data_IF_530663873339
#
_entry.id   IF_530663873339
#
_cell.length_a   1.000
_cell.length_b   1.000
_cell.length_c   1.000
_cell.angle_alpha   90.00
_cell.angle_beta   90.00
_cell.angle_gamma   90.00
#
_symmetry.space_group_name_H-M   'P 1'
#
loop_
_entity.id
_entity.type
_entity.pdbx_description
1 polymer ?
#
# COMPACT_ATOMS: atom_id res chain seq x y z
N UNK A 1 39.60 35.96 52.87
CA UNK A 1 39.62 37.20 51.85
C UNK A 1 38.45 36.75 50.91
N UNK A 2 36.92 37.92 51.39
CA UNK A 2 36.56 39.14 50.70
C UNK A 2 35.41 38.40 49.89
N UNK A 3 34.00 38.44 50.52
CA UNK A 3 33.24 39.37 50.79
C UNK A 3 32.65 40.32 49.89
N UNK A 4 31.65 40.44 49.22
CA UNK A 4 30.81 42.00 48.78
C UNK A 4 29.67 41.28 48.29
N UNK A 5 28.44 41.24 49.00
CA UNK A 5 27.23 42.88 49.59
C UNK A 5 26.00 42.51 49.61
N UNK A 6 25.64 42.47 50.72
CA UNK A 6 24.32 43.01 50.69
C UNK A 6 23.11 43.93 50.23
N UNK A 7 22.14 44.01 50.36
CA UNK A 7 20.85 44.38 51.94
C UNK A 7 19.83 44.63 51.09
N UNK A 8 18.76 44.55 51.67
CA UNK A 8 17.75 45.24 52.10
C UNK A 8 16.64 45.99 51.12
N UNK A 9 15.21 45.52 51.09
CA UNK A 9 13.69 45.83 51.52
C UNK A 9 13.88 47.55 51.56
N UNK A 10 12.63 47.48 50.85
CA UNK A 10 11.35 48.47 51.00
C UNK A 10 10.31 48.56 50.75
N UNK A 11 9.32 47.86 51.70
CA UNK A 11 8.41 48.72 52.30
C UNK A 11 7.22 49.42 51.48
N UNK A 12 5.89 48.83 51.55
CA UNK A 12 4.24 49.84 51.82
C UNK A 12 4.61 50.96 50.92
N UNK A 13 3.16 50.93 50.22
CA UNK A 13 1.97 51.77 50.38
C UNK A 13 0.94 51.69 50.04
N UNK A 14 0.24 51.81 50.98
CA UNK A 14 -1.25 51.76 50.87
C UNK A 14 -2.34 52.34 50.54
N UNK A 15 -3.27 53.01 50.21
CA UNK A 15 -4.57 53.08 50.67
C UNK A 15 -5.93 52.89 49.25
N UNK A 16 -7.24 52.56 50.03
CA UNK A 16 -8.12 52.99 49.86
C UNK A 16 -8.73 53.33 48.61
N UNK A 17 -9.86 52.60 47.74
CA UNK A 17 -11.17 53.20 47.63
C UNK A 17 -12.49 52.53 47.64
N UNK A 18 -13.37 52.89 48.51
CA UNK A 18 -14.52 51.65 48.37
C UNK A 18 -15.82 52.72 47.75
N UNK A 19 -16.36 52.01 47.19
CA UNK A 19 -17.62 52.57 46.48
C UNK A 19 -18.74 51.34 45.98
N UNK A 20 -19.67 51.12 46.30
CA UNK A 20 -20.23 50.14 46.19
C UNK A 20 -21.02 50.25 45.15
N UNK A 21 -21.55 48.88 44.32
CA UNK A 21 -22.70 48.44 43.55
C UNK A 21 -22.83 47.18 43.30
N UNK A 22 -24.11 47.04 43.75
CA UNK A 22 -25.25 46.08 43.27
C UNK A 22 -26.33 45.79 41.98
N UNK A 23 -25.72 44.50 41.86
CA UNK A 23 -26.92 43.99 40.55
C UNK A 23 -25.48 42.83 39.84
N UNK A 24 -26.07 41.48 39.90
CA UNK A 24 -27.28 40.33 39.19
C UNK A 24 -26.64 39.56 38.22
N UNK A 25 -26.74 38.52 38.48
CA UNK A 25 -27.01 37.69 37.10
C UNK A 25 -25.92 37.06 35.94
N UNK A 26 -25.60 35.92 35.91
CA UNK A 26 -25.37 35.18 34.98
C UNK A 26 -24.33 35.31 34.17
N UNK A 27 -22.44 34.70 34.40
CA UNK A 27 -21.94 34.52 33.74
C UNK A 27 -21.39 33.04 33.67
N UNK A 28 -21.87 32.36 32.68
CA UNK A 28 -21.36 31.04 32.45
C UNK A 28 -20.15 31.57 31.53
N UNK A 29 -19.20 30.27 32.63
CA UNK A 29 -17.71 30.21 32.40
C UNK A 29 -17.62 29.84 31.21
N UNK A 30 -17.00 29.92 29.89
CA UNK A 30 -16.77 29.08 28.26
C UNK A 30 -15.09 28.71 29.51
N UNK A 31 -15.12 27.60 30.13
CA UNK A 31 -13.92 26.43 30.14
C UNK A 31 -13.23 26.24 28.67
N UNK A 32 -12.12 27.50 27.96
CA UNK A 32 -11.52 27.19 26.61
C UNK A 32 -10.34 25.91 27.89
N UNK A 33 -10.54 24.87 27.69
CA UNK A 33 -9.45 23.59 27.38
C UNK A 33 -8.92 23.81 26.21
N UNK A 34 -7.90 24.00 25.64
CA UNK A 34 -6.93 24.17 24.75
C UNK A 34 -7.21 22.85 24.08
N UNK A 35 -7.89 22.37 22.77
CA UNK A 35 -7.99 21.68 22.07
C UNK A 35 -6.76 20.47 21.23
N UNK A 36 -5.97 19.81 22.28
CA UNK A 36 -5.24 18.63 21.66
C UNK A 36 -5.73 17.89 20.34
N UNK A 37 -5.52 18.69 19.04
CA UNK A 37 -5.54 18.26 18.14
C UNK A 37 -5.28 18.98 17.04
N UNK A 38 -3.36 18.63 17.57
CA UNK A 38 -2.71 18.76 16.11
C UNK A 38 -1.39 17.77 16.60
N UNK A 39 -1.12 16.28 15.78
CA UNK A 39 0.22 16.06 16.12
C UNK A 39 0.02 14.94 14.75
N UNK A 40 -1.13 14.34 14.70
CA UNK A 40 -0.97 13.24 13.40
C UNK A 40 -1.07 13.73 11.89
N UNK A 41 -1.49 15.28 11.79
CA UNK A 41 -1.49 15.77 10.26
C UNK A 41 -0.12 15.82 9.79
N UNK A 42 0.79 16.80 10.68
CA UNK A 42 1.93 16.68 10.77
C UNK A 42 2.60 15.99 9.73
N UNK A 43 2.79 14.25 10.24
CA UNK A 43 3.52 13.40 9.88
C UNK A 43 3.15 13.17 8.37
N UNK A 44 1.76 13.06 8.05
CA UNK A 44 1.52 12.59 6.55
C UNK A 44 1.71 13.56 5.56
N UNK A 45 2.05 14.98 5.94
CA UNK A 45 2.52 16.00 4.78
C UNK A 45 3.85 15.33 4.68
N UNK A 46 4.99 15.49 6.03
CA UNK A 46 6.25 15.04 5.40
C UNK A 46 6.69 14.24 4.23
N UNK A 47 5.69 12.60 4.75
CA UNK A 47 6.07 11.77 3.95
C UNK A 47 5.36 12.23 2.16
N UNK A 48 4.24 12.46 2.37
CA UNK A 48 3.83 12.93 0.72
C UNK A 48 4.82 14.04 0.29
N UNK A 49 5.61 14.70 1.03
CA UNK A 49 6.42 15.73 0.37
C UNK A 49 7.56 14.75 0.19
N UNK A 50 7.95 14.20 0.74
CA UNK A 50 9.08 12.81 0.61
C UNK A 50 8.65 12.25 -0.74
N UNK A 51 7.53 11.86 -0.72
CA UNK A 51 6.87 10.84 -2.02
C UNK A 51 7.10 11.63 -3.31
N UNK A 52 6.40 12.76 -3.21
CA UNK A 52 6.44 13.73 -4.22
C UNK A 52 8.18 13.94 -4.82
N UNK A 53 8.85 14.47 -3.89
CA UNK A 53 10.27 14.51 -4.44
C UNK A 53 10.61 13.36 -5.31
N UNK A 54 10.69 12.02 -4.52
CA UNK A 54 11.01 10.68 -5.24
C UNK A 54 10.41 11.07 -6.99
N UNK A 55 9.14 10.77 -6.23
CA UNK A 55 8.88 10.70 -7.64
C UNK A 55 8.95 11.71 -9.18
N UNK A 56 9.17 12.91 -8.11
CA UNK A 56 9.64 13.64 -9.45
C UNK A 56 11.22 13.51 -10.14
N UNK A 57 12.15 12.97 -9.32
CA UNK A 57 12.81 12.42 -9.58
C UNK A 57 13.07 11.45 -10.34
N UNK A 58 12.07 10.56 -10.52
CA UNK A 58 11.84 9.06 -11.05
C UNK A 58 11.25 9.57 -12.55
N UNK A 59 10.24 10.18 -12.55
CA UNK A 59 9.69 10.50 -13.50
C UNK A 59 10.79 11.30 -14.77
N UNK A 60 11.17 12.25 -14.53
CA UNK A 60 12.58 13.21 -14.92
C UNK A 60 13.56 11.64 -15.65
N UNK A 61 13.89 10.60 -15.16
CA UNK A 61 14.79 9.91 -15.11
C UNK A 61 14.13 9.39 -16.15
N UNK A 62 12.80 8.93 -16.36
CA UNK A 62 11.82 8.26 -17.06
C UNK A 62 11.71 8.93 -18.37
N UNK A 63 11.86 10.29 -18.35
CA UNK A 63 11.34 10.71 -19.61
C UNK A 63 13.08 10.98 -19.99
N UNK A 64 14.12 11.38 -19.52
CA UNK A 64 15.22 11.84 -20.13
C UNK A 64 16.15 10.16 -20.78
N UNK A 65 14.99 8.97 -20.07
CA UNK A 65 15.74 7.87 -20.78
C UNK A 65 14.89 7.53 -22.12
N UNK A 66 13.91 8.03 -22.34
CA UNK A 66 13.03 8.06 -23.88
C UNK A 66 11.62 7.10 -23.20
N UNK A 67 11.83 6.60 -22.11
CA UNK A 67 10.58 5.84 -21.97
C UNK A 67 9.21 5.69 -22.31
N UNK A 68 8.91 7.10 -22.68
CA UNK A 68 7.58 7.55 -23.37
C UNK A 68 7.70 7.72 -24.71
N UNK A 69 9.12 7.64 -25.22
CA UNK A 69 9.06 7.65 -26.96
C UNK A 69 8.87 9.57 -27.17
N UNK A 70 7.85 9.87 -28.54
CA UNK A 70 7.75 11.15 -28.73
C UNK A 70 6.42 12.04 -28.03
N UNK A 71 6.14 11.10 -26.91
CA UNK A 71 4.75 11.88 -26.37
C UNK A 71 4.36 12.96 -25.85
N UNK A 72 4.06 13.77 -25.70
CA UNK A 72 4.07 14.95 -24.91
C UNK A 72 3.58 14.82 -23.67
N UNK A 73 3.68 15.67 -22.90
CA UNK A 73 3.77 15.54 -21.00
C UNK A 73 2.23 15.28 -20.90
N UNK A 74 1.77 15.88 -21.90
CA UNK A 74 0.45 16.12 -20.72
C UNK A 74 -0.37 14.48 -21.69
N UNK A 75 0.04 14.02 -22.35
CA UNK A 75 -0.58 12.69 -22.96
C UNK A 75 0.42 11.49 -22.29
N UNK A 76 1.00 11.32 -21.37
CA UNK A 76 1.12 10.52 -20.44
C UNK A 76 0.46 10.47 -19.48
N UNK A 77 -0.29 9.28 -19.94
CA UNK A 77 -0.89 8.45 -18.41
C UNK A 77 -0.20 7.40 -17.76
N UNK A 78 -0.35 7.02 -16.97
CA UNK A 78 0.67 5.65 -16.71
C UNK A 78 -0.51 5.29 -14.84
N UNK A 79 -0.75 4.12 -15.04
CA UNK A 79 -1.50 3.63 -13.40
C UNK A 79 -0.83 2.36 -13.33
N UNK A 80 0.34 2.28 -12.04
CA UNK A 80 0.96 1.62 -10.97
C UNK A 80 0.20 1.14 -10.54
N UNK A 81 -0.16 -0.33 -10.01
CA UNK A 81 -0.59 -0.93 -9.21
C UNK A 81 0.56 -2.13 -8.47
N UNK A 82 0.46 -2.23 -7.06
CA UNK A 82 1.03 -2.85 -6.31
C UNK A 82 0.22 -3.31 -5.51
N UNK A 83 0.26 -4.77 -5.36
CA UNK A 83 -0.56 -5.51 -4.08
C UNK A 83 0.15 -4.98 -2.68
N UNK A 84 -0.62 -5.46 -1.73
CA UNK A 84 -0.03 -5.43 -0.61
C UNK A 84 0.76 -6.69 -0.31
N UNK A 85 2.43 -6.11 0.11
CA UNK A 85 3.52 -8.12 0.07
C UNK A 85 4.40 -7.15 1.45
N UNK A 86 4.87 -8.44 1.47
CA UNK A 86 5.89 -8.47 2.74
C UNK A 86 6.55 -8.83 2.22
N UNK A 87 8.11 -7.63 2.35
CA UNK A 87 9.11 -7.58 2.04
C UNK A 87 10.01 -8.02 2.83
N UNK A 88 11.15 -8.80 2.58
CA UNK A 88 12.21 -8.85 3.91
C UNK A 88 13.44 -8.18 3.37
N UNK A 89 13.70 -7.37 5.04
CA UNK A 89 14.80 -6.57 4.15
C UNK A 89 16.18 -7.27 4.76
N UNK A 90 17.03 -8.11 4.29
CA UNK A 90 18.18 -8.43 4.09
C UNK A 90 19.46 -7.69 3.82
N UNK A 91 18.61 -6.90 3.09
CA UNK A 91 20.09 -6.04 2.28
C UNK A 91 21.39 -6.42 1.74
N UNK A 92 21.12 -7.74 1.25
CA UNK A 92 22.81 -8.69 0.44
C UNK A 92 22.86 -8.33 -0.84
N UNK A 93 23.58 -7.72 -1.43
CA UNK A 93 23.51 -7.89 -3.12
C UNK A 93 24.27 -9.06 -3.14
N UNK A 94 24.42 -9.84 -3.93
CA UNK A 94 25.43 -11.31 -3.98
C UNK A 94 25.44 -10.98 -5.90
N UNK A 95 26.87 -11.91 -5.99
CA UNK A 95 27.15 -12.70 -7.43
C UNK A 95 26.04 -13.92 -7.55
N UNK A 96 25.33 -14.03 -8.31
CA UNK A 96 24.34 -14.46 -8.95
C UNK A 96 24.53 -15.06 -9.99
N UNK A 97 25.59 -14.18 -10.82
CA UNK A 97 25.30 -14.79 -11.99
C UNK A 97 26.74 -16.01 -12.13
N UNK A 98 27.87 -15.96 -11.28
CA UNK A 98 28.50 -17.03 -11.27
C UNK A 98 28.20 -17.92 -10.54
N UNK A 99 28.37 -19.23 -10.48
CA UNK A 99 27.90 -20.68 -9.59
C UNK A 99 29.59 -20.59 -9.01
N UNK A 100 29.52 -20.32 -7.86
CA UNK A 100 30.50 -20.46 -7.41
C UNK A 100 30.45 -21.60 -6.28
N UNK A 101 30.84 -22.87 -6.55
CA UNK A 101 31.39 -24.39 -5.51
C UNK A 101 31.80 -23.63 -4.30
N UNK A 102 32.13 -23.00 -3.60
CA UNK A 102 33.12 -22.45 -2.58
C UNK A 102 31.50 -21.62 -1.65
N UNK A 103 30.48 -21.30 -2.27
CA UNK A 103 29.24 -20.87 -1.76
C UNK A 103 28.74 -19.09 -2.38
N UNK A 104 27.85 -18.37 -1.86
CA UNK A 104 27.36 -17.71 -2.32
C UNK A 104 28.03 -16.06 -1.87
N UNK A 105 28.85 -15.21 -2.35
CA UNK A 105 29.62 -14.01 -2.70
C UNK A 105 29.03 -13.02 -2.27
N UNK A 106 29.14 -11.99 -1.43
CA UNK A 106 28.47 -10.82 -0.93
C UNK A 106 29.43 -9.90 -1.89
N UNK A 107 29.11 -8.79 -2.66
CA UNK A 107 29.27 -8.13 -3.32
C UNK A 107 29.10 -6.89 -2.52
N UNK A 108 28.01 -6.62 -1.70
CA UNK A 108 27.62 -5.51 -0.79
C UNK A 108 26.87 -5.41 0.22
N UNK A 109 26.90 -4.97 1.19
CA UNK A 109 25.68 -5.07 1.85
C UNK A 109 24.83 -3.42 2.16
N UNK A 110 23.36 -3.30 2.47
CA UNK A 110 22.74 -2.19 2.48
C UNK A 110 23.02 -1.47 3.70
N UNK A 111 23.60 -0.21 4.28
CA UNK A 111 23.68 0.09 5.66
C UNK A 111 22.19 0.43 6.13
N UNK A 112 22.69 -0.03 7.33
CA UNK A 112 21.54 0.03 7.77
C UNK A 112 20.39 -1.39 7.90
N UNK A 113 20.53 -1.96 6.94
CA UNK A 113 20.13 -3.34 6.51
C UNK A 113 20.23 -4.60 7.27
N UNK A 114 19.16 -5.63 7.27
CA UNK A 114 19.64 -7.07 8.05
C UNK A 114 20.72 -7.40 8.54
N UNK A 115 21.30 -7.30 7.31
CA UNK A 115 22.73 -8.13 7.27
C UNK A 115 23.75 -7.66 7.76
N UNK A 116 23.66 -6.25 7.33
CA UNK A 116 25.06 -5.01 8.43
C UNK A 116 24.55 -5.19 10.07
N UNK A 117 23.34 -5.41 10.30
CA UNK A 117 22.81 -5.56 11.98
C UNK A 117 23.16 -7.07 12.30
N UNK A 118 23.54 -7.94 11.54
CA UNK A 118 23.81 -9.33 11.46
C UNK A 118 25.56 -9.37 11.63
N UNK A 119 26.05 -8.30 11.01
CA UNK A 119 27.69 -8.33 11.21
C UNK A 119 28.38 -9.10 9.63
N UNK A 120 27.38 -9.15 8.81
CA UNK A 120 27.60 -9.68 7.13
C UNK A 120 28.19 -8.38 6.84
N UNK A 121 29.41 -8.60 5.96
CA UNK A 121 29.89 -7.46 5.46
C UNK A 121 30.39 -7.86 3.71
N UNK A 122 30.88 -6.64 2.76
CA UNK A 122 31.22 -7.24 1.65
C UNK A 122 32.27 -7.67 1.36
N UNK A 123 32.65 -9.05 0.23
CA UNK A 123 33.79 -10.03 0.63
C UNK A 123 33.37 -11.21 1.04
N UNK A 124 32.09 -10.98 1.96
CA UNK A 124 32.12 -12.24 2.95
C UNK A 124 31.58 -13.73 2.01
N UNK A 125 31.89 -14.77 1.71
CA UNK A 125 31.15 -16.19 1.44
C UNK A 125 30.15 -17.00 1.99
N UNK A 126 28.84 -16.90 1.41
CA UNK A 126 27.57 -17.56 2.60
C UNK A 126 28.00 -18.99 2.42
N UNK A 127 28.29 -19.85 3.05
CA UNK A 127 28.53 -21.35 2.84
C UNK A 127 27.00 -21.84 3.12
N UNK A 128 26.07 -21.63 4.19
CA UNK A 128 25.58 -21.87 4.62
C UNK A 128 24.46 -21.31 5.50
N UNK A 129 22.66 -21.33 5.34
CA UNK A 129 21.73 -20.55 6.11
C UNK A 129 20.77 -21.25 6.61
N UNK A 130 20.56 -20.81 8.38
CA UNK A 130 19.94 -22.09 9.08
C UNK A 130 20.40 -23.73 9.27
N UNK A 131 21.81 -24.16 8.33
CA UNK A 131 22.18 -25.30 8.45
C UNK A 131 21.64 -25.62 6.30
N UNK A 132 21.18 -24.89 6.36
CA UNK A 132 21.32 -25.21 4.80
C UNK A 132 22.20 -25.05 4.06
N UNK A 133 23.12 -25.58 3.17
CA UNK A 133 24.23 -25.63 2.48
C UNK A 133 23.92 -24.70 1.04
N UNK A 134 24.59 -23.21 0.76
CA UNK A 134 24.26 -23.08 -0.31
C UNK A 134 25.51 -23.32 -1.23
N UNK A 135 26.94 -23.49 -0.84
CA UNK A 135 28.24 -24.04 -1.87
C UNK A 135 27.63 -25.11 -2.57
N UNK A 136 27.88 -25.20 -3.91
CA UNK A 136 27.84 -26.32 -4.99
C UNK A 136 26.65 -26.53 -5.59
N UNK A 137 25.22 -26.06 -5.59
CA UNK A 137 24.65 -26.04 -5.80
C UNK A 137 24.20 -25.16 -7.57
N UNK A 138 24.95 -24.25 -8.32
CA UNK A 138 24.46 -24.05 -9.39
C UNK A 138 23.20 -22.99 -8.58
N UNK A 139 22.53 -22.61 -7.50
CA UNK A 139 21.12 -21.68 -7.21
C UNK A 139 21.34 -21.49 -5.93
N UNK A 140 22.85 -21.19 -5.57
CA UNK A 140 22.74 -20.69 -4.22
C UNK A 140 21.73 -19.18 -3.84
N UNK A 141 21.70 -18.44 -4.59
CA UNK A 141 21.26 -17.21 -4.32
C UNK A 141 19.52 -16.96 -4.75
N UNK A 142 18.62 -17.96 -5.51
CA UNK A 142 17.65 -18.49 -5.61
C UNK A 142 17.49 -19.27 -3.97
N UNK A 143 18.04 -20.36 -3.98
CA UNK A 143 17.60 -20.94 -2.33
C UNK A 143 17.69 -19.98 -1.42
N UNK A 144 18.67 -19.16 -1.14
CA UNK A 144 18.63 -18.26 -0.83
C UNK A 144 17.69 -17.57 0.00
N UNK A 145 16.90 -16.88 -1.49
CA UNK A 145 15.73 -15.94 -1.23
C UNK A 145 14.71 -16.91 -0.94
N UNK A 146 14.52 -17.85 -1.79
CA UNK A 146 13.18 -18.62 -1.04
C UNK A 146 12.91 -18.83 0.13
N UNK A 147 14.37 -19.80 1.00
CA UNK A 147 14.29 -19.56 2.16
C UNK A 147 13.68 -18.69 3.15
N UNK A 148 14.52 -17.43 3.12
CA UNK A 148 14.15 -16.29 3.35
C UNK A 148 12.62 -15.72 3.17
N UNK A 149 12.09 -16.04 1.85
CA UNK A 149 10.33 -15.10 1.62
C UNK A 149 9.75 -15.94 2.53
N UNK A 150 9.72 -17.68 2.61
CA UNK A 150 9.11 -18.83 3.47
C UNK A 150 8.90 -18.49 5.13
N UNK A 151 9.91 -17.35 5.41
CA UNK A 151 10.31 -17.14 6.95
C UNK A 151 9.43 -16.09 7.43
N UNK A 152 9.19 -16.22 8.42
CA UNK A 152 7.44 -15.33 9.43
C UNK A 152 9.53 -14.38 9.92
N UNK A 153 7.90 -12.95 9.90
CA UNK A 153 9.06 -11.64 10.61
C UNK A 153 9.28 -12.57 12.17
N UNK A 154 10.74 -12.23 12.43
CA UNK A 154 11.11 -12.17 13.42
C UNK A 154 11.74 -13.77 13.78
N UNK A 155 11.53 -14.11 12.89
CA UNK A 155 12.23 -15.76 12.59
C UNK A 155 13.84 -15.86 12.68
N UNK A 156 14.63 -16.54 13.41
CA UNK A 156 15.67 -16.44 13.70
C UNK A 156 16.88 -16.95 12.22
N UNK A 157 17.86 -16.28 11.98
CA UNK A 157 18.33 -16.61 10.78
C UNK A 157 19.98 -16.87 11.48
N UNK A 158 20.73 -17.74 10.90
CA UNK A 158 22.20 -18.11 11.73
C UNK A 158 23.03 -18.43 9.63
N UNK A 159 24.10 -17.38 9.43
CA UNK A 159 24.39 -17.50 8.53
C UNK A 159 25.63 -18.16 8.47
N UNK A 160 26.11 -19.07 7.65
CA UNK A 160 27.53 -19.57 7.78
C UNK A 160 28.38 -18.82 6.89
N UNK A 161 29.38 -18.18 7.21
CA UNK A 161 30.23 -17.08 6.05
C UNK A 161 31.70 -17.47 6.64
N UNK A 162 32.08 -17.81 5.19
CA UNK A 162 33.58 -17.42 5.25
C UNK A 162 34.28 -16.28 4.95
N UNK A 163 34.91 -15.87 5.45
CA UNK A 163 35.72 -14.08 5.72
C UNK A 163 37.29 -14.39 5.66
N UNK A 164 37.88 -13.81 5.40
CA UNK A 164 39.48 -13.90 4.99
C UNK A 164 40.08 -15.47 5.49
N UNK A 165 39.47 -16.54 5.04
CA UNK A 165 39.75 -17.90 4.79
C UNK A 165 39.14 -18.83 5.89
N UNK A 166 38.41 -17.79 6.89
CA UNK A 166 37.66 -18.69 8.19
C UNK A 166 36.25 -18.77 8.23
N UNK A 167 35.93 -19.57 8.76
CA UNK A 167 34.20 -20.12 9.03
C UNK A 167 33.54 -19.46 10.51
N UNK A 168 33.37 -18.29 9.96
CA UNK A 168 32.55 -17.63 11.07
C UNK A 168 30.91 -17.95 10.74
N UNK A 169 30.48 -17.91 11.90
CA UNK A 169 28.37 -17.60 12.02
C UNK A 169 28.07 -16.49 12.93
N UNK A 170 27.33 -15.72 11.80
CA UNK A 170 26.19 -14.66 12.21
C UNK A 170 24.84 -14.68 12.37
N UNK A 171 24.12 -14.25 13.19
CA UNK A 171 23.35 -14.81 13.77
C UNK A 171 22.35 -13.72 13.68
N UNK A 172 20.96 -13.58 13.63
CA UNK A 172 20.19 -12.35 14.29
C UNK A 172 19.04 -12.89 13.59
N UNK A 173 17.85 -11.87 13.12
CA UNK A 173 16.46 -12.13 13.31
C UNK A 173 16.12 -11.36 12.18
N UNK A 174 15.17 -12.10 11.36
CA UNK A 174 14.79 -11.79 9.84
C UNK A 174 13.43 -10.55 10.21
N UNK A 175 13.91 -9.24 9.28
CA UNK A 175 13.15 -8.09 9.78
C UNK A 175 12.40 -8.17 8.23
N UNK A 176 10.93 -8.14 8.30
CA UNK A 176 10.18 -7.51 7.19
C UNK A 176 9.63 -6.55 7.39
N UNK A 177 9.18 -5.55 6.58
CA UNK A 177 8.13 -4.67 6.35
C UNK A 177 6.98 -5.21 5.47
N UNK A 178 5.86 -5.00 5.89
CA UNK A 178 4.43 -5.23 5.45
C UNK A 178 3.86 -4.02 3.85
N UNK A 179 4.49 -4.38 2.88
CA UNK A 179 3.91 -2.83 2.01
C UNK A 179 2.50 -2.50 1.76
N UNK A 180 1.70 -1.74 2.04
CA UNK A 180 0.25 -1.50 1.31
C UNK A 180 0.37 -1.76 0.12
N UNK A 181 -1.16 -2.41 -0.30
CA UNK A 181 -1.79 -2.02 -1.53
C UNK A 181 -1.45 -1.00 -1.96
N UNK A 182 -1.14 -0.57 -3.22
CA UNK A 182 -0.77 1.00 -3.87
C UNK A 182 -1.32 1.20 -5.02
N UNK A 183 -2.08 2.16 -5.58
CA UNK A 183 -2.72 2.59 -6.72
C UNK A 183 -1.68 4.08 -7.22
N UNK A 184 -1.16 4.02 -7.68
CA UNK A 184 -0.32 5.20 -8.14
C UNK A 184 -0.63 5.92 -9.41
N UNK A 185 -1.84 6.60 -10.07
CA UNK A 185 -2.21 7.13 -11.18
C UNK A 185 -0.83 8.44 -11.36
N UNK A 186 -0.29 8.74 -12.74
CA UNK A 186 -0.05 9.78 -13.44
C UNK A 186 -0.49 10.21 -14.81
N UNK A 187 -0.80 11.21 -14.29
CA UNK A 187 -1.76 11.57 -15.95
C UNK A 187 -3.17 11.18 -15.58
N UNK A 188 -4.21 11.67 -16.03
CA UNK A 188 -5.76 11.59 -15.61
C UNK A 188 -6.64 12.91 -15.71
N UNK A 189 -6.70 13.46 -15.48
CA UNK A 189 -7.60 15.02 -15.67
C UNK A 189 -7.24 16.37 -14.63
N UNK A 190 -7.06 17.20 -15.77
CA UNK A 190 -6.89 18.64 -15.60
C UNK A 190 -5.76 18.97 -15.24
N UNK A 191 -4.90 20.05 -15.84
CA UNK A 191 -3.88 20.46 -15.24
C UNK A 191 -4.09 21.44 -13.70
N UNK A 192 -3.29 21.47 -12.78
CA UNK A 192 -2.62 22.68 -11.99
C UNK A 192 -2.22 23.53 -13.24
N UNK A 193 -2.91 24.08 -13.75
CA UNK A 193 -2.60 25.67 -14.29
C UNK A 193 -2.74 26.54 -12.90
N UNK A 194 -2.53 27.06 -12.03
CA UNK A 194 -2.48 28.03 -10.97
C UNK A 194 -3.12 28.66 -11.36
N UNK A 195 -4.64 28.74 -10.78
CA UNK A 195 -5.58 30.04 -10.67
C UNK A 195 -6.80 29.59 -10.15
N UNK A 196 -7.52 30.00 -9.41
CA UNK A 196 -8.95 30.10 -9.28
C UNK A 196 -9.55 31.10 -9.64
N UNK A 197 -10.86 31.41 -9.51
CA UNK A 197 -12.06 30.60 -9.77
C UNK A 197 -12.98 30.79 -10.72
N UNK A 198 -14.61 30.25 -11.13
CA UNK A 198 -15.10 30.85 -10.36
C UNK A 198 -16.37 29.39 -10.39
N UNK A 199 -16.76 29.38 -9.26
CA UNK A 199 -18.06 28.65 -9.00
C UNK A 199 -19.13 28.46 -9.83
N UNK A 200 -19.25 27.31 -9.81
CA UNK A 200 -21.01 26.82 -10.57
C UNK A 200 -20.96 25.54 -10.15
N UNK A 201 -22.20 25.14 -9.37
CA UNK A 201 -23.14 24.23 -8.64
C UNK A 201 -23.94 23.19 -9.60
N UNK A 202 -23.53 21.78 -9.83
CA UNK A 202 -24.69 21.52 -9.76
C UNK A 202 -24.78 19.70 -9.76
N UNK A 203 -24.58 18.47 -9.50
CA UNK A 203 -25.84 18.17 -8.05
C UNK A 203 -24.50 17.44 -6.56
N UNK A 204 -24.95 17.71 -5.53
CA UNK A 204 -24.87 17.26 -4.61
C UNK A 204 -24.96 15.68 -3.89
N UNK A 205 -24.50 15.08 -5.12
CA UNK A 205 -24.41 13.60 -4.46
C UNK A 205 -23.14 13.34 -4.81
N UNK A 206 -22.20 12.41 -3.74
CA UNK A 206 -20.83 12.99 -4.05
C UNK A 206 -19.96 11.70 -5.02
N UNK A 207 -18.98 11.92 -5.33
CA UNK A 207 -18.62 10.74 -6.24
C UNK A 207 -18.07 9.31 -5.54
N UNK A 208 -17.59 8.18 -6.47
CA UNK A 208 -17.16 6.87 -5.63
C UNK A 208 -16.64 6.54 -6.63
N UNK A 209 -16.61 5.12 -6.35
CA UNK A 209 -15.34 4.08 -7.37
C UNK A 209 -15.61 2.80 -7.59
N UNK A 210 -15.71 2.02 -8.41
CA UNK A 210 -16.05 0.74 -8.61
C UNK A 210 -15.14 -0.07 -9.34
N UNK A 211 -14.11 -0.66 -8.39
CA UNK A 211 -12.65 -1.30 -8.76
C UNK A 211 -13.03 -3.24 -8.94
N UNK A 212 -12.44 -3.24 -10.69
CA UNK A 212 -12.36 -5.04 -10.63
C UNK A 212 -11.24 -5.12 -10.67
N UNK A 213 -10.30 -4.70 -9.91
CA UNK A 213 -8.99 -4.60 -9.81
C UNK A 213 -8.49 -6.43 -8.47
N UNK A 214 -7.85 -6.93 -9.52
CA UNK A 214 -7.82 -8.55 -8.80
C UNK A 214 -6.87 -8.60 -7.40
N UNK A 215 -7.68 -8.08 -6.39
CA UNK A 215 -6.38 -8.31 -4.95
C UNK A 215 -7.54 -9.04 -4.30
N UNK A 216 -8.51 -9.48 -4.82
CA UNK A 216 -9.03 -10.45 -3.66
C UNK A 216 -8.40 -12.00 -2.98
N UNK A 217 -8.98 -11.94 -1.93
CA UNK A 217 -8.11 -12.76 -0.61
C UNK A 217 -8.34 -14.07 -1.18
N UNK A 218 -7.95 -15.03 -2.13
CA UNK A 218 -7.77 -16.57 -2.74
C UNK A 218 -8.34 -17.13 -1.13
N UNK A 219 -7.51 -17.40 -0.45
CA UNK A 219 -7.55 -18.41 1.01
C UNK A 219 -9.13 -17.82 1.79
N UNK A 220 -9.88 -16.97 0.75
CA UNK A 220 -11.52 -16.68 1.59
C UNK A 220 -12.41 -17.43 0.45
N UNK A 221 -11.69 -18.16 -0.61
CA UNK A 221 -12.81 -18.24 -1.87
C UNK A 221 -12.80 -17.10 -2.44
N UNK A 222 -12.68 -16.14 -2.44
CA UNK A 222 -12.49 -14.96 -3.34
C UNK A 222 -11.57 -14.92 -4.65
N UNK A 223 -12.06 -14.52 -5.84
CA UNK A 223 -11.14 -14.52 -6.86
C UNK A 223 -11.53 -13.47 -8.07
N UNK A 224 -10.55 -13.17 -8.65
CA UNK A 224 -11.04 -12.41 -10.02
C UNK A 224 -12.44 -12.15 -10.04
N UNK A 225 -12.69 -10.66 -10.63
CA UNK A 225 -13.75 -10.57 -11.23
C UNK A 225 -13.85 -9.61 -12.36
N UNK A 226 -15.14 -9.56 -13.17
CA UNK A 226 -14.62 -8.71 -14.37
C UNK A 226 -15.18 -7.61 -14.37
N UNK A 227 -15.75 -6.21 -14.16
CA UNK A 227 -17.38 -5.58 -14.42
C UNK A 227 -17.18 -5.58 -16.12
N UNK A 228 -18.35 -5.91 -17.00
CA UNK A 228 -18.94 -5.53 -17.85
C UNK A 228 -19.71 -4.64 -18.50
N UNK A 229 -20.88 -3.94 -17.23
CA UNK A 229 -21.42 -3.16 -17.74
C UNK A 229 -21.69 -2.01 -15.97
N UNK A 230 -21.84 -0.82 -15.87
CA UNK A 230 -22.56 -0.43 -14.86
C UNK A 230 -23.60 0.21 -15.35
N UNK A 231 -24.87 0.23 -14.66
CA UNK A 231 -25.95 0.72 -14.96
C UNK A 231 -26.52 0.40 -16.46
N UNK A 232 -26.38 -0.61 -16.71
CA UNK A 232 -25.93 -1.08 -18.29
C UNK A 232 -25.42 -0.68 -19.36
N UNK A 233 -24.20 0.22 -19.12
CA UNK A 233 -23.28 1.22 -19.65
C UNK A 233 -22.05 0.39 -19.56
N UNK A 234 -21.08 0.90 -20.59
CA UNK A 234 -19.92 0.31 -21.01
C UNK A 234 -18.69 1.18 -19.68
N UNK A 235 -18.21 0.27 -18.85
CA UNK A 235 -18.13 0.53 -17.03
C UNK A 235 -16.29 1.80 -18.31
N UNK A 236 -16.42 3.11 -18.29
CA UNK A 236 -14.69 3.98 -18.73
C UNK A 236 -14.32 3.17 -20.27
N UNK A 237 -12.90 4.08 -20.40
CA UNK A 237 -12.53 3.15 -21.72
C UNK A 237 -11.34 2.00 -21.17
N UNK A 238 -11.68 1.09 -22.39
CA UNK A 238 -11.34 -0.08 -22.88
C UNK A 238 -9.92 -0.44 -21.26
N UNK A 239 -9.64 -1.41 -20.66
CA UNK A 239 -8.87 -1.72 -19.93
C UNK A 239 -8.51 -1.59 -18.73
N UNK A 240 -9.72 -0.38 -18.15
CA UNK A 240 -9.79 0.53 -17.03
C UNK A 240 -9.85 -0.72 -15.84
N UNK A 241 -9.52 -0.72 -15.19
CA UNK A 241 -9.98 -1.53 -13.78
C UNK A 241 -10.64 -0.84 -12.38
N UNK A 242 -10.78 0.47 -12.67
CA UNK A 242 -11.56 1.08 -11.46
C UNK A 242 -12.27 2.21 -12.73
N UNK A 243 -13.49 2.56 -12.20
CA UNK A 243 -14.48 3.33 -12.87
C UNK A 243 -14.88 4.37 -11.16
N UNK A 244 -15.32 5.77 -11.94
CA UNK A 244 -16.00 6.69 -11.24
C UNK A 244 -17.22 6.44 -11.58
N UNK A 245 -17.97 6.98 -10.74
CA UNK A 245 -19.36 6.57 -10.51
C UNK A 245 -20.01 7.73 -9.56
N UNK A 246 -21.33 8.32 -10.38
CA UNK A 246 -22.15 8.85 -8.79
C UNK A 246 -21.82 8.20 -7.50
N UNK A 247 -22.08 8.54 -6.24
CA UNK A 247 -22.68 8.18 -5.55
C UNK A 247 -24.30 7.70 -4.96
N UNK A 248 -24.85 6.63 -4.94
CA UNK A 248 -25.66 6.31 -5.43
C UNK A 248 -25.86 4.43 -5.28
N UNK A 249 -26.89 3.71 -5.92
CA UNK A 249 -27.45 2.34 -5.82
C UNK A 249 -26.88 2.57 -7.01
N UNK A 250 -26.05 1.45 -7.69
CA UNK A 250 -25.87 0.88 -8.89
C UNK A 250 -25.81 -0.52 -9.42
N UNK A 251 -26.02 -0.69 -10.25
CA UNK A 251 -26.40 -2.23 -11.07
C UNK A 251 -25.10 -2.80 -11.99
N UNK A 252 -24.31 -3.70 -11.03
CA UNK A 252 -23.35 -4.38 -11.47
C UNK A 252 -23.24 -5.39 -12.95
N UNK A 253 -22.87 -5.65 -13.91
CA UNK A 253 -23.00 -6.71 -14.62
C UNK A 253 -21.34 -7.07 -14.14
N UNK A 254 -21.14 -8.49 -13.92
CA UNK A 254 -20.12 -8.91 -13.24
C UNK A 254 -19.49 -10.52 -14.28
N UNK A 255 -18.53 -10.99 -14.72
CA UNK A 255 -18.01 -11.53 -15.09
C UNK A 255 -17.09 -12.38 -14.18
N UNK A 256 -17.03 -13.54 -13.63
CA UNK A 256 -15.74 -14.09 -12.83
C UNK A 256 -14.89 -13.96 -13.76
N UNK A 257 -13.57 -14.45 -13.13
CA UNK A 257 -12.06 -14.64 -13.57
C UNK A 257 -11.74 -15.61 -12.62
N UNK A 258 -12.17 -16.68 -12.31
CA UNK A 258 -11.85 -17.58 -11.53
C UNK A 258 -11.37 -18.19 -12.09
N UNK A 259 -9.66 -18.91 -11.38
CA UNK A 259 -8.60 -19.57 -12.31
C UNK A 259 -9.05 -20.68 -12.48
N UNK A 260 -8.63 -21.31 -13.55
CA UNK A 260 -9.33 -22.95 -13.60
C UNK A 260 -8.57 -24.16 -12.87
N UNK A 261 -7.42 -23.86 -12.18
CA UNK A 261 -6.99 -24.71 -10.80
C UNK A 261 -7.93 -24.59 -9.74
N UNK A 262 -8.89 -23.89 -9.84
CA UNK A 262 -9.60 -23.80 -8.70
C UNK A 262 -11.13 -24.21 -8.96
N UNK A 263 -11.15 -24.66 -10.16
CA UNK A 263 -12.66 -25.10 -10.43
C UNK A 263 -12.14 -26.85 -11.48
N UNK A 264 -13.57 -27.65 -10.84
CA UNK A 264 -13.67 -28.97 -10.74
C UNK A 264 -13.44 -29.53 -12.53
N UNK A 265 -13.96 -28.24 -13.63
CA UNK A 265 -14.01 -28.21 -14.82
C UNK A 265 -13.66 -27.30 -15.80
N UNK A 266 -13.08 -27.83 -16.94
CA UNK A 266 -12.60 -26.88 -17.61
C UNK A 266 -12.87 -25.56 -18.40
N UNK A 267 -12.16 -24.92 -19.25
CA UNK A 267 -12.42 -23.74 -19.76
C UNK A 267 -13.38 -23.94 -21.37
N UNK A 268 -13.33 -25.15 -21.62
CA UNK A 268 -14.30 -25.70 -22.54
C UNK A 268 -15.95 -25.47 -22.11
N UNK A 269 -15.96 -26.19 -21.22
CA UNK A 269 -17.47 -26.50 -20.02
C UNK A 269 -17.79 -25.16 -19.73
N UNK A 270 -16.98 -24.71 -18.87
CA UNK A 270 -16.79 -23.17 -18.51
C UNK A 270 -17.89 -22.31 -19.71
N UNK A 271 -17.06 -21.83 -20.65
CA UNK A 271 -17.71 -21.58 -21.79
C UNK A 271 -18.30 -21.75 -22.46
N UNK A 272 -18.65 -23.50 -23.00
CA UNK A 272 -20.17 -23.91 -23.67
C UNK A 272 -21.49 -24.03 -22.78
N UNK A 273 -21.62 -23.96 -21.41
CA UNK A 273 -22.23 -24.03 -20.65
C UNK A 273 -23.52 -22.91 -20.96
N UNK A 274 -24.81 -23.42 -20.55
CA UNK A 274 -25.98 -22.64 -20.78
C UNK A 274 -26.18 -21.41 -19.66
N UNK A 275 -25.31 -21.29 -18.71
CA UNK A 275 -25.39 -20.72 -17.84
C UNK A 275 -25.26 -19.35 -17.65
N UNK A 276 -25.33 -18.76 -17.16
CA UNK A 276 -24.95 -16.85 -17.56
C UNK A 276 -23.76 -17.02 -17.06
N UNK A 277 -23.20 -16.18 -18.51
CA UNK A 277 -21.42 -15.77 -18.45
C UNK A 277 -21.22 -14.64 -16.99
N UNK A 278 -22.26 -14.25 -16.81
CA UNK A 278 -23.04 -12.70 -16.43
C UNK A 278 -23.32 -12.82 -14.82
N UNK A 279 -23.23 -12.39 -13.57
CA UNK A 279 -23.92 -12.19 -13.15
C UNK A 279 -24.58 -10.80 -12.59
N UNK A 280 -25.43 -10.10 -12.12
CA UNK A 280 -25.74 -8.78 -11.62
C UNK A 280 -25.73 -8.73 -10.21
N UNK A 281 -25.29 -7.80 -9.57
CA UNK A 281 -24.91 -7.20 -8.31
C UNK A 281 -25.33 -5.43 -7.94
N UNK A 282 -26.52 -5.06 -7.22
CA UNK A 282 -26.95 -4.05 -6.69
C UNK A 282 -25.89 -3.82 -5.78
N UNK A 283 -24.97 -2.59 -6.00
CA UNK A 283 -24.25 -1.79 -4.90
C UNK A 283 -24.72 -0.56 -4.78
N UNK A 284 -24.30 0.07 -3.22
CA UNK A 284 -24.23 1.74 -3.26
C UNK A 284 -22.87 1.82 -2.74
N UNK A 285 -22.93 3.28 -3.54
CA UNK A 285 -21.32 3.71 -3.38
C UNK A 285 -21.76 4.64 -2.60
N UNK A 286 -21.29 4.45 -1.55
CA UNK A 286 -21.52 5.96 -1.08
C UNK A 286 -20.17 7.14 -1.20
N UNK A 287 -20.07 8.29 -0.79
CA UNK A 287 -19.61 9.09 -1.41
C UNK A 287 -18.17 8.88 -1.22
N UNK A 288 -17.27 9.56 -1.51
CA UNK A 288 -15.49 9.50 -1.31
C UNK A 288 -15.33 7.82 -0.93
N UNK A 289 -15.70 6.96 -1.68
CA UNK A 289 -15.12 5.23 -1.41
C UNK A 289 -15.17 4.96 -2.55
N UNK A 290 -14.28 3.63 -2.53
CA UNK A 290 -13.98 2.33 -3.25
C UNK A 290 -14.40 1.29 -2.86
N UNK A 291 -15.32 0.87 -4.22
CA UNK A 291 -15.92 -0.40 -3.31
C UNK A 291 -15.04 -1.88 -4.57
N UNK A 292 -14.51 -2.44 -3.68
CA UNK A 292 -13.88 -3.96 -4.91
C UNK A 292 -14.88 -4.79 -4.84
N UNK A 293 -14.85 -4.94 -5.63
CA UNK A 293 -15.48 -6.08 -6.61
C UNK A 293 -15.02 -7.58 -6.53
N UNK A 294 -15.69 -8.74 -6.45
CA UNK A 294 -14.98 -10.05 -6.90
C UNK A 294 -15.88 -10.95 -6.99
N UNK A 295 -15.03 -12.80 -7.46
CA UNK A 295 -16.06 -13.44 -7.91
C UNK A 295 -15.85 -14.49 -6.27
N UNK A 296 -17.18 -14.67 -5.72
CA UNK A 296 -17.31 -16.13 -4.23
C UNK A 296 -17.16 -17.20 -5.02
N UNK A 297 -16.24 -18.22 -4.50
CA UNK A 297 -16.44 -19.37 -4.99
C UNK A 297 -17.47 -20.23 -4.19
N UNK A 298 -18.32 -21.31 -4.35
CA UNK A 298 -19.19 -21.27 -3.50
C UNK A 298 -18.94 -23.00 -3.67
N UNK A 299 -18.15 -22.73 -2.64
CA UNK A 299 -17.65 -24.41 -2.40
C UNK A 299 -18.81 -25.43 -2.78
N UNK A 300 -19.46 -25.92 -2.08
CA UNK A 300 -20.59 -26.54 -1.88
C UNK A 300 -21.44 -27.06 -3.44
N UNK A 301 -20.86 -26.04 -4.31
CA UNK A 301 -21.94 -26.11 -5.46
C UNK A 301 -21.04 -26.07 -6.90
N UNK A 302 -19.62 -26.44 -6.67
CA UNK A 302 -18.52 -26.02 -7.84
C UNK A 302 -18.51 -26.99 -9.31
N UNK A 303 -19.69 -27.93 -8.77
CA UNK A 303 -19.11 -29.02 -9.94
C UNK A 303 -21.37 -28.46 -10.46
N UNK A 304 -21.76 -27.13 -10.05
CA UNK A 304 -22.93 -27.09 -10.76
C UNK A 304 -22.54 -25.91 -11.55
N UNK A 305 -22.11 -25.84 -12.82
CA UNK A 305 -21.47 -24.97 -13.24
C UNK A 305 -22.69 -24.83 -14.59
N UNK A 306 -23.41 -25.66 -14.69
CA UNK A 306 -24.58 -25.45 -15.95
C UNK A 306 -25.23 -24.41 -15.99
N UNK A 307 -25.62 -24.02 -14.42
CA UNK A 307 -26.31 -22.97 -14.45
C UNK A 307 -26.17 -21.42 -13.70
N UNK A 308 -24.67 -21.93 -13.59
CA UNK A 308 -23.50 -21.05 -12.76
C UNK A 308 -23.87 -20.80 -11.17
N UNK A 309 -24.41 -21.61 -10.85
CA UNK A 309 -24.37 -21.61 -9.45
C UNK A 309 -22.87 -21.64 -8.55
N UNK A 310 -22.18 -22.45 -9.18
CA UNK A 310 -20.52 -22.19 -8.20
C UNK A 310 -20.14 -21.37 -8.43
N UNK A 311 -20.19 -20.03 -8.10
CA UNK A 311 -19.97 -18.54 -8.02
C UNK A 311 -21.22 -17.67 -7.79
N UNK A 312 -20.65 -16.45 -7.12
CA UNK A 312 -21.35 -14.97 -7.17
C UNK A 312 -20.69 -14.07 -6.26
N UNK A 313 -21.20 -12.82 -7.09
CA UNK A 313 -20.61 -11.62 -7.35
C UNK A 313 -20.81 -11.37 -6.14
N UNK A 314 -19.60 -10.65 -5.79
CA UNK A 314 -19.73 -9.86 -4.29
C UNK A 314 -19.07 -8.45 -4.48
N UNK A 315 -19.33 -7.25 -3.19
CA UNK A 315 -18.21 -6.75 -2.65
C UNK A 315 -17.80 -6.85 -1.74
N UNK A 316 -16.54 -7.46 -1.59
CA UNK A 316 -15.57 -8.08 -0.69
C UNK A 316 -14.94 -6.85 0.55
N UNK A 317 -14.70 -5.52 -0.29
CA UNK A 317 -13.91 -4.54 0.25
C UNK A 317 -14.42 -3.03 0.08
N UNK A 318 -14.66 -2.53 1.05
CA UNK A 318 -14.94 -1.05 0.79
C UNK A 318 -13.58 -0.03 1.47
N UNK A 319 -13.11 1.26 0.60
CA UNK A 319 -12.19 1.53 1.16
C UNK A 319 -13.18 3.16 1.37
N UNK A 320 -12.34 4.31 2.20
CA UNK A 320 -12.60 5.62 1.75
C UNK A 320 -11.55 6.14 0.68
N UNK A 321 -12.04 7.03 0.15
CA UNK A 321 -11.35 7.55 -0.96
C UNK A 321 -11.90 8.75 -1.91
N UNK A 322 -11.02 9.67 -1.61
CA UNK A 322 -11.60 10.73 -1.93
C UNK A 322 -11.99 11.13 -3.63
N UNK A 323 -12.90 11.52 -3.88
CA UNK A 323 -13.71 11.50 -5.26
C UNK A 323 -13.10 12.89 -5.74
N UNK A 324 -11.76 12.71 -6.26
CA UNK A 324 -11.22 14.39 -7.03
C UNK A 324 -11.03 13.96 -8.33
#
# INVERSE_FOLDING_TARGET
MNFLRMRTSCLAWAVLFALGGTAQADGGAPSTAPSTQTTTQGTNAAVEQRLREELRALMSELVESGAFGDRSPREISLAVDSPAQRVSNLGLLVDSARDHRDGLHVLAVTPGGGAERMGLRAGDVVTALNGTRLGGTGNAASVLRQTVDGLPNGSPLAFEVRRDGHTQTFSGTLSSIELPAMHLTIGGGTPVAAVDPPAASAATQGCGRISDFDVAPRQQHLHGAKVLSIDDELPGPTGSKSYQVPAGRHVLKISEQIEPRYLPFNDRLRNAGPGPRSKTIEVEVAPNTTLFVAARLNDDKRTEWRDGAYWDPVVWRTTSETCN
#
